data_IF_525385663239
#
_entry.id   IF_525385663239
#
_cell.length_a   1.000
_cell.length_b   1.000
_cell.length_c   1.000
_cell.angle_alpha   90.00
_cell.angle_beta   90.00
_cell.angle_gamma   90.00
#
_symmetry.space_group_name_H-M   'P 1'
#
loop_
_entity.id
_entity.type
_entity.pdbx_description
1 polymer ?
#
# COMPACT_ATOMS: atom_id res chain seq x y z
N UNK A 1 19.67 9.98 -3.27
CA UNK A 1 18.93 8.87 -2.11
C UNK A 1 20.40 8.77 -1.58
N UNK A 2 20.05 8.09 -0.20
CA UNK A 2 20.88 7.92 0.68
C UNK A 2 20.54 6.00 0.78
N UNK A 3 21.31 5.41 1.34
CA UNK A 3 21.35 3.73 1.37
C UNK A 3 22.45 3.04 2.08
N UNK A 4 21.72 2.70 3.03
CA UNK A 4 22.71 2.19 4.10
C UNK A 4 22.65 0.68 4.33
N UNK A 5 23.28 -0.19 4.33
CA UNK A 5 23.47 -1.51 4.73
C UNK A 5 25.04 -1.83 5.24
N UNK A 6 24.41 -2.93 5.98
CA UNK A 6 25.22 -3.91 6.99
C UNK A 6 25.07 -5.00 7.42
N UNK A 7 25.60 -5.65 8.47
CA UNK A 7 25.58 -6.81 8.54
C UNK A 7 26.84 -6.79 10.22
N UNK A 8 26.43 -7.79 11.10
CA UNK A 8 27.15 -8.12 11.94
C UNK A 8 27.81 -9.88 12.06
N UNK A 9 28.76 -9.99 11.97
CA UNK A 9 29.42 -11.76 11.55
C UNK A 9 28.62 -11.67 10.03
N UNK A 10 28.68 -13.08 9.87
CA UNK A 10 28.19 -13.56 8.09
C UNK A 10 27.20 -14.22 8.37
N UNK A 11 26.09 -14.08 9.17
CA UNK A 11 24.89 -13.96 9.31
C UNK A 11 24.73 -15.90 10.07
N UNK A 12 25.19 -16.46 10.56
CA UNK A 12 25.29 -17.43 10.51
C UNK A 12 25.11 -17.71 11.89
N UNK A 13 25.21 -16.81 12.89
CA UNK A 13 25.71 -17.07 14.58
C UNK A 13 24.23 -16.64 14.87
N UNK A 14 23.81 -17.02 16.35
CA UNK A 14 23.18 -16.28 17.31
C UNK A 14 23.58 -14.89 17.60
N UNK A 15 22.75 -13.96 16.89
CA UNK A 15 22.93 -12.27 17.33
C UNK A 15 23.34 -12.09 16.51
N UNK A 16 23.59 -12.10 15.36
CA UNK A 16 23.91 -11.88 14.09
C UNK A 16 22.40 -10.86 13.56
N UNK A 17 22.96 -9.82 13.05
CA UNK A 17 22.24 -8.76 12.73
C UNK A 17 22.14 -8.03 11.50
N UNK A 18 21.17 -7.90 10.40
CA UNK A 18 21.33 -7.09 8.84
C UNK A 18 20.56 -6.41 9.01
N UNK A 19 21.04 -5.15 8.48
CA UNK A 19 20.02 -3.80 8.18
C UNK A 19 20.51 -3.50 7.16
N UNK A 20 19.20 -2.92 6.39
CA UNK A 20 19.29 -2.16 5.05
C UNK A 20 18.11 -0.44 5.26
N UNK A 21 18.68 0.02 5.18
CA UNK A 21 18.03 1.40 5.24
C UNK A 21 18.27 2.13 4.16
N UNK A 22 17.22 3.12 3.54
CA UNK A 22 17.13 3.71 2.18
C UNK A 22 15.94 4.99 2.45
N UNK A 23 16.76 6.00 2.06
CA UNK A 23 15.53 7.18 1.87
C UNK A 23 16.10 8.26 0.68
N UNK A 24 14.88 8.47 -0.18
CA UNK A 24 14.49 9.00 -1.21
C UNK A 24 13.70 10.30 -1.71
N UNK A 25 14.36 11.32 -2.12
CA UNK A 25 13.66 12.78 -2.17
C UNK A 25 13.08 12.39 -4.11
N UNK A 26 12.37 12.74 -4.42
CA UNK A 26 12.03 12.76 -5.87
C UNK A 26 10.94 14.13 -6.03
N UNK A 27 11.77 15.09 -7.08
CA UNK A 27 10.90 16.12 -7.28
C UNK A 27 10.79 16.19 -8.72
N UNK A 28 9.81 16.42 -9.52
CA UNK A 28 9.60 17.01 -10.67
C UNK A 28 8.64 17.97 -11.12
N UNK A 29 8.98 18.96 -12.00
CA UNK A 29 8.03 19.76 -12.95
C UNK A 29 6.73 19.47 -13.36
N UNK A 30 6.91 18.39 -14.01
CA UNK A 30 6.22 18.06 -14.95
C UNK A 30 6.68 17.92 -16.22
N UNK A 31 5.94 17.03 -17.42
CA UNK A 31 5.95 17.33 -18.46
C UNK A 31 4.32 17.99 -18.84
N UNK A 32 3.90 17.92 -18.29
CA UNK A 32 2.29 18.64 -18.80
C UNK A 32 2.04 19.65 -17.96
N UNK A 33 1.04 20.86 -18.10
CA UNK A 33 0.33 21.89 -17.19
C UNK A 33 0.31 21.24 -16.26
N UNK A 34 0.56 21.79 -14.81
CA UNK A 34 -0.07 21.10 -13.35
C UNK A 34 -0.21 19.49 -13.15
N UNK A 35 1.70 19.26 -13.19
CA UNK A 35 1.96 18.10 -13.18
C UNK A 35 3.04 17.88 -12.62
N UNK A 36 2.99 18.67 -11.49
CA UNK A 36 4.69 18.87 -10.69
C UNK A 36 4.51 17.75 -9.53
N UNK A 37 5.31 17.01 -9.24
CA UNK A 37 4.85 16.23 -8.22
C UNK A 37 6.63 16.03 -6.82
N UNK A 38 6.03 15.73 -5.72
CA UNK A 38 6.87 15.86 -4.82
C UNK A 38 6.67 14.30 -4.22
N UNK A 39 8.01 13.17 -3.69
CA UNK A 39 7.51 11.93 -3.41
C UNK A 39 8.79 11.77 -2.42
N UNK A 40 8.71 11.70 -1.28
CA UNK A 40 10.03 11.30 -0.29
C UNK A 40 9.44 9.71 0.32
N UNK A 41 10.54 8.82 0.33
CA UNK A 41 10.72 7.72 0.70
C UNK A 41 11.59 7.38 1.56
N UNK A 42 10.88 6.52 3.00
CA UNK A 42 11.99 6.11 3.77
C UNK A 42 11.47 4.75 4.28
N UNK A 43 12.20 3.72 3.89
CA UNK A 43 12.20 2.07 4.16
C UNK A 43 13.33 2.00 4.98
N UNK A 44 13.26 1.22 5.75
CA UNK A 44 13.95 0.13 6.61
C UNK A 44 13.45 -1.33 6.84
N UNK A 45 14.46 -2.12 6.63
CA UNK A 45 14.38 -3.43 7.52
C UNK A 45 15.76 -3.94 8.09
N UNK A 46 15.52 -4.44 9.36
CA UNK A 46 16.16 -4.40 10.26
C UNK A 46 15.89 -6.18 10.35
N UNK A 47 17.33 -7.33 10.64
CA UNK A 47 16.90 -8.85 10.37
C UNK A 47 17.73 -9.13 11.56
N UNK A 48 16.99 -9.88 12.97
CA UNK A 48 17.87 -10.36 13.35
C UNK A 48 17.78 -12.07 13.81
N UNK A 49 19.20 -12.48 13.65
CA UNK A 49 19.30 -14.25 14.05
C UNK A 49 18.94 -14.50 15.01
N UNK A 50 17.75 -15.26 15.71
CA UNK A 50 17.52 -15.34 17.41
C UNK A 50 18.49 -16.57 17.66
N UNK A 51 18.13 -17.86 16.79
CA UNK A 51 19.01 -18.69 17.00
C UNK A 51 19.32 -19.98 15.74
N UNK A 52 19.93 -20.65 15.81
CA UNK A 52 20.46 -21.38 14.65
C UNK A 52 18.76 -22.04 13.92
N UNK A 53 18.07 -21.87 14.20
CA UNK A 53 16.62 -22.23 13.18
C UNK A 53 15.60 -20.91 13.04
N UNK A 54 15.94 -19.21 13.95
CA UNK A 54 14.97 -19.05 13.84
C UNK A 54 15.19 -17.57 13.67
N UNK A 55 15.07 -17.08 12.76
CA UNK A 55 14.92 -15.29 12.02
C UNK A 55 13.73 -14.32 12.49
N UNK A 56 14.00 -13.04 13.30
CA UNK A 56 13.09 -12.39 13.15
C UNK A 56 13.58 -10.91 11.75
N UNK A 57 12.45 -10.46 11.38
CA UNK A 57 12.65 -9.24 10.73
C UNK A 57 11.74 -8.03 11.17
N UNK A 58 11.93 -6.69 11.26
CA UNK A 58 11.28 -5.82 11.10
C UNK A 58 11.34 -5.07 10.06
N UNK A 59 10.33 -4.44 9.12
CA UNK A 59 10.13 -3.60 8.28
C UNK A 59 9.66 -2.46 8.33
N UNK A 60 9.96 -1.18 8.08
CA UNK A 60 9.20 0.05 8.14
C UNK A 60 9.39 0.60 6.75
N UNK A 61 8.10 1.05 6.12
CA UNK A 61 7.96 2.16 4.84
C UNK A 61 7.54 2.98 5.29
N UNK A 62 7.52 4.12 4.67
CA UNK A 62 6.80 5.52 4.47
C UNK A 62 7.08 6.27 3.33
N UNK A 63 5.91 6.87 3.03
CA UNK A 63 5.78 7.86 1.80
C UNK A 63 5.07 9.27 1.97
N UNK A 64 5.43 10.01 1.59
CA UNK A 64 4.99 11.28 1.45
C UNK A 64 4.85 11.87 0.32
N UNK A 65 3.49 12.43 -0.87
CA UNK A 65 3.84 12.41 -1.51
C UNK A 65 2.41 13.50 -1.45
N UNK A 66 3.33 14.59 -2.63
CA UNK A 66 2.10 15.60 -2.62
C UNK A 66 2.55 16.46 -4.40
N UNK A 67 1.42 15.66 -4.99
CA UNK A 67 1.01 15.46 -6.32
C UNK A 67 0.29 16.24 -6.90
N UNK A 68 0.56 17.21 -8.01
CA UNK A 68 -0.54 17.70 -8.99
C UNK A 68 -1.21 16.69 -9.58
N UNK A 69 -2.38 16.75 -10.22
CA UNK A 69 -3.11 16.24 -10.98
C UNK A 69 -3.51 16.58 -12.52
N UNK A 70 -2.84 16.58 -13.77
CA UNK A 70 -3.14 17.60 -15.00
C UNK A 70 -4.48 16.60 -15.58
N UNK A 71 -5.38 15.43 -14.33
CA UNK A 71 -6.09 15.01 -15.53
C UNK A 71 -6.27 14.71 -16.78
N UNK A 72 -7.63 13.89 -17.32
CA UNK A 72 -7.41 13.64 -18.61
C UNK A 72 -8.05 14.90 -19.52
N UNK A 73 -7.54 14.70 -21.08
CA UNK A 73 -7.84 15.87 -21.75
C UNK A 73 -8.92 14.40 -22.92
N UNK A 74 -9.54 14.91 -23.42
CA UNK A 74 -10.74 14.98 -24.54
C UNK A 74 -10.08 14.93 -25.79
N UNK A 75 -10.89 14.02 -26.79
CA UNK A 75 -9.63 13.77 -28.07
C UNK A 75 -9.38 15.07 -28.96
N UNK A 76 -10.57 16.04 -28.89
CA UNK A 76 -10.36 16.98 -29.58
C UNK A 76 -8.68 17.74 -28.96
N UNK A 77 -9.14 18.04 -26.98
CA UNK A 77 -8.35 18.88 -26.15
C UNK A 77 -6.88 18.35 -26.90
N UNK A 78 -6.39 17.26 -26.54
CA UNK A 78 -5.28 16.05 -26.90
C UNK A 78 -4.59 16.51 -28.42
N UNK A 79 -5.45 16.67 -29.18
CA UNK A 79 -4.83 16.94 -30.62
C UNK A 79 -4.56 18.62 -30.69
N UNK A 80 -5.04 19.42 -30.31
CA UNK A 80 -5.00 20.93 -30.29
C UNK A 80 -3.57 21.24 -29.38
N UNK A 81 -3.58 20.49 -28.18
CA UNK A 81 -2.67 20.78 -27.40
C UNK A 81 -2.31 19.48 -26.53
N UNK A 82 -0.94 18.68 -26.69
CA UNK A 82 -1.36 17.54 -25.56
C UNK A 82 -1.02 17.63 -24.37
N UNK A 83 -0.21 19.09 -23.92
CA UNK A 83 0.17 19.31 -22.63
C UNK A 83 -0.65 20.18 -21.50
N UNK A 84 -1.61 21.00 -22.28
CA UNK A 84 -2.65 21.37 -21.41
C UNK A 84 -2.92 21.34 -20.29
N UNK A 85 -3.75 21.16 -19.10
CA UNK A 85 -4.82 21.01 -18.52
C UNK A 85 -5.79 21.83 -17.49
N UNK A 86 -6.48 21.98 -18.73
CA UNK A 86 -7.89 22.63 -18.19
C UNK A 86 -8.61 22.99 -17.41
N UNK A 87 -9.04 21.71 -16.87
CA UNK A 87 -9.83 21.34 -15.52
C UNK A 87 -8.69 21.49 -13.94
N UNK A 88 -7.67 21.06 -14.31
CA UNK A 88 -6.62 21.28 -13.27
C UNK A 88 -6.45 22.57 -12.86
N UNK A 89 -5.96 23.52 -13.63
CA UNK A 89 -6.04 24.57 -13.35
C UNK A 89 -7.09 25.48 -12.86
N UNK A 90 -8.34 25.30 -13.39
CA UNK A 90 -9.52 25.36 -12.74
C UNK A 90 -9.65 25.29 -11.25
N UNK A 91 -9.64 23.63 -11.21
CA UNK A 91 -10.05 23.56 -9.70
C UNK A 91 -8.95 23.17 -8.70
N UNK A 92 -7.59 23.47 -9.04
CA UNK A 92 -6.42 22.89 -8.43
C UNK A 92 -6.22 21.31 -8.17
N UNK A 93 -6.39 20.99 -8.94
CA UNK A 93 -6.43 18.87 -9.09
C UNK A 93 -5.29 18.45 -8.45
N UNK A 94 -5.21 18.15 -7.33
CA UNK A 94 -3.85 17.55 -6.54
C UNK A 94 -4.76 16.43 -5.92
N UNK A 95 -3.16 15.52 -5.51
CA UNK A 95 -3.55 14.26 -4.38
C UNK A 95 -2.01 14.45 -3.12
N UNK A 96 -2.86 14.56 -2.19
CA UNK A 96 -1.48 14.38 -0.82
C UNK A 96 -1.91 12.54 -0.66
N UNK A 97 -0.91 12.06 -0.55
CA UNK A 97 -0.59 11.21 0.55
C UNK A 97 0.39 10.68 1.62
N UNK A 98 -0.13 10.28 2.33
CA UNK A 98 0.91 10.56 3.35
C UNK A 98 0.85 8.27 3.68
N UNK A 99 1.62 7.44 3.63
CA UNK A 99 1.56 6.63 4.79
C UNK A 99 2.79 5.96 5.34
N UNK A 100 2.16 5.00 6.40
CA UNK A 100 3.55 4.78 7.28
C UNK A 100 3.00 3.09 7.44
N UNK A 101 3.71 2.20 7.50
CA UNK A 101 3.83 0.65 7.88
C UNK A 101 4.83 0.60 8.06
N UNK A 102 4.70 -0.59 9.33
CA UNK A 102 5.61 -1.28 10.15
C UNK A 102 4.73 -2.85 9.73
N UNK A 103 6.05 -3.78 9.84
CA UNK A 103 5.94 -5.36 9.79
C UNK A 103 6.69 -6.28 10.43
N UNK A 104 6.57 -6.86 10.88
CA UNK A 104 7.25 -8.34 11.92
C UNK A 104 7.17 -9.46 11.49
N UNK A 105 8.24 -9.95 10.82
CA UNK A 105 8.15 -11.18 9.95
C UNK A 105 9.26 -12.39 10.91
N UNK A 106 8.45 -12.99 11.41
CA UNK A 106 8.98 -14.33 12.27
C UNK A 106 9.07 -15.81 11.53
N UNK A 107 10.40 -16.19 11.69
CA UNK A 107 10.54 -17.56 10.44
C UNK A 107 11.64 -18.78 11.85
N UNK A 108 10.95 -19.51 11.69
CA UNK A 108 11.60 -21.16 12.53
C UNK A 108 11.74 -22.33 11.49
N UNK A 109 12.84 -22.81 11.57
CA UNK A 109 13.06 -24.20 11.22
C UNK A 109 12.07 -24.71 12.67
N UNK A 110 11.46 -25.79 12.50
CA UNK A 110 10.87 -26.64 13.64
C UNK A 110 11.88 -28.10 13.51
N UNK A 111 11.79 -28.91 12.81
CA UNK A 111 12.28 -29.89 11.82
C UNK A 111 13.10 -29.67 10.55
N UNK A 112 13.87 -31.14 10.18
CA UNK A 112 14.44 -31.12 9.28
C UNK A 112 13.35 -31.17 8.11
N UNK A 113 12.18 -31.26 8.30
CA UNK A 113 11.56 -31.23 7.12
C UNK A 113 10.32 -30.18 6.91
N UNK A 114 10.19 -29.11 8.48
CA UNK A 114 9.47 -28.39 8.81
C UNK A 114 9.73 -27.11 9.17
N UNK A 115 9.19 -26.06 8.37
CA UNK A 115 9.63 -24.37 8.32
C UNK A 115 7.89 -23.90 8.61
N UNK A 116 7.85 -22.88 9.86
CA UNK A 116 7.01 -22.53 10.10
C UNK A 116 7.37 -20.61 9.71
N UNK A 117 6.49 -19.72 9.51
CA UNK A 117 6.54 -18.33 9.59
C UNK A 117 5.42 -17.66 10.09
N UNK A 118 5.24 -16.24 10.35
CA UNK A 118 4.05 -15.86 10.91
C UNK A 118 4.75 -14.26 10.19
N UNK A 119 3.49 -13.79 9.62
CA UNK A 119 4.25 -12.01 9.38
C UNK A 119 2.72 -11.42 10.09
N UNK A 120 3.23 -10.24 10.84
CA UNK A 120 2.02 -9.28 11.04
C UNK A 120 2.42 -7.77 10.64
N UNK A 121 1.15 -7.55 9.94
CA UNK A 121 1.99 -5.99 9.48
C UNK A 121 0.34 -4.68 10.33
N UNK A 122 1.15 -3.82 10.44
CA UNK A 122 -0.07 -2.49 10.67
C UNK A 122 0.23 -1.48 9.83
N UNK A 123 -0.55 -0.54 9.86
CA UNK A 123 -0.26 0.57 9.22
C UNK A 123 -1.53 1.47 9.02
N UNK A 124 -0.94 2.80 8.86
CA UNK A 124 -1.40 3.73 8.63
C UNK A 124 -1.91 5.05 7.22
N UNK A 125 -2.42 5.24 6.40
CA UNK A 125 -3.13 5.86 5.32
C UNK A 125 -3.67 6.98 4.87
N UNK A 126 -3.33 8.05 4.80
CA UNK A 126 -4.05 9.32 4.42
C UNK A 126 -3.79 9.53 3.33
N UNK A 127 -4.80 10.10 2.36
CA UNK A 127 -5.20 10.44 1.59
C UNK A 127 -6.24 11.73 1.38
N UNK A 128 -5.88 12.78 0.75
CA UNK A 128 -6.60 13.93 0.31
C UNK A 128 -6.36 14.15 -1.54
N UNK A 129 -7.63 13.96 -1.86
CA UNK A 129 -7.68 14.45 -3.36
C UNK A 129 -8.67 15.29 -3.48
N UNK A 130 -8.40 16.26 -4.42
CA UNK A 130 -9.16 17.78 -4.87
C UNK A 130 -9.62 17.00 -6.36
N UNK A 131 -10.85 17.04 -6.41
CA UNK A 131 -11.00 16.47 -8.02
C UNK A 131 -12.43 17.47 -8.88
N UNK A 132 -11.89 17.78 -10.15
CA UNK A 132 -12.55 18.58 -10.98
C UNK A 132 -14.21 18.60 -11.14
N UNK A 133 -14.71 18.51 -10.15
CA UNK A 133 -16.27 18.44 -9.78
C UNK A 133 -16.58 19.80 -9.88
N UNK A 134 -18.05 20.01 -11.47
CA UNK A 134 -18.29 21.46 -10.88
C UNK A 134 -18.92 21.55 -10.24
N UNK A 135 -19.53 22.94 -9.55
CA UNK A 135 -20.31 23.35 -8.68
C UNK A 135 -21.83 23.03 -8.99
N UNK A 136 -22.17 23.07 -10.28
CA UNK A 136 -23.34 22.55 -10.55
C UNK A 136 -24.21 21.45 -9.55
N UNK A 137 -23.52 20.27 -9.78
CA UNK A 137 -24.09 18.61 -9.43
C UNK A 137 -23.52 18.46 -8.10
N UNK A 138 -22.62 19.29 -7.26
CA UNK A 138 -22.57 19.33 -5.70
C UNK A 138 -23.76 20.40 -4.59
N UNK A 139 -24.65 20.66 -5.70
CA UNK A 139 -25.55 21.43 -5.05
C UNK A 139 -26.58 20.40 -4.81
N UNK A 140 -26.98 19.18 -5.49
CA UNK A 140 -27.65 18.60 -4.91
C UNK A 140 -27.11 17.73 -4.04
N UNK A 141 -28.13 17.82 -2.97
CA UNK A 141 -28.27 17.37 -1.48
C UNK A 141 -27.24 15.78 -1.46
N UNK A 142 -27.84 14.82 -2.14
CA UNK A 142 -27.31 13.49 -2.10
C UNK A 142 -25.84 13.48 -2.66
N UNK A 143 -25.56 14.64 -3.34
CA UNK A 143 -23.78 14.75 -3.88
C UNK A 143 -22.60 14.62 -2.63
N UNK A 144 -21.70 13.73 -2.96
CA UNK A 144 -20.62 13.54 -1.96
C UNK A 144 -19.86 14.80 -2.12
N UNK A 145 -19.80 15.85 -2.93
CA UNK A 145 -18.73 16.86 -2.95
C UNK A 145 -17.80 16.43 -3.76
N UNK A 146 -16.90 17.30 -4.34
CA UNK A 146 -16.13 17.62 -4.94
C UNK A 146 -14.05 17.14 -4.27
N UNK A 147 -14.15 17.01 -2.85
CA UNK A 147 -13.13 16.76 -2.60
C UNK A 147 -13.28 15.48 -1.71
N UNK A 148 -12.50 14.58 -1.77
CA UNK A 148 -12.23 12.97 -0.89
C UNK A 148 -10.86 13.27 0.17
N UNK A 149 -11.33 12.80 1.68
CA UNK A 149 -10.74 12.58 2.04
C UNK A 149 -10.90 10.99 3.13
N UNK A 150 -9.46 10.82 3.39
CA UNK A 150 -9.87 8.92 3.39
C UNK A 150 -8.58 8.82 4.58
N UNK A 151 -8.78 8.29 5.74
CA UNK A 151 -7.90 7.82 6.59
C UNK A 151 -8.43 6.77 7.11
N UNK A 152 -7.34 5.51 7.14
CA UNK A 152 -7.30 4.53 6.89
C UNK A 152 -6.39 3.68 8.41
N UNK A 153 -6.90 2.89 8.85
CA UNK A 153 -6.19 2.23 9.87
C UNK A 153 -5.79 0.10 9.35
N UNK A 154 -4.92 -0.44 9.08
CA UNK A 154 -4.93 -1.18 7.99
C UNK A 154 -3.99 -2.27 9.03
N UNK A 155 -4.37 -3.66 9.41
CA UNK A 155 -3.76 -5.06 9.80
C UNK A 155 -3.71 -5.75 9.56
N UNK A 156 -2.75 -6.72 9.81
CA UNK A 156 -3.06 -8.14 9.28
C UNK A 156 -2.02 -9.08 9.62
N UNK A 157 -2.46 -10.50 9.72
CA UNK A 157 -1.31 -11.49 10.34
C UNK A 157 -1.41 -12.71 8.93
N UNK A 158 -0.56 -13.30 9.17
CA UNK A 158 -0.42 -14.52 7.81
C UNK A 158 0.33 -15.60 8.63
N UNK A 159 0.10 -16.22 8.96
CA UNK A 159 0.53 -18.03 9.61
C UNK A 159 0.52 -18.64 8.93
N UNK A 160 1.77 -19.04 8.32
CA UNK A 160 2.45 -20.73 7.60
C UNK A 160 3.22 -21.55 7.88
N UNK A 161 2.68 -22.45 7.52
CA UNK A 161 3.54 -23.79 8.19
C UNK A 161 3.85 -24.24 6.42
N UNK A 162 4.58 -25.08 6.37
CA UNK A 162 5.07 -25.72 5.59
C UNK A 162 6.04 -26.79 5.82
N UNK A 163 5.36 -28.05 5.25
CA UNK A 163 5.53 -29.63 5.78
C UNK A 163 6.57 -29.82 4.04
N UNK A 164 7.95 -30.90 4.27
CA UNK A 164 8.40 -31.04 3.26
C UNK A 164 8.57 -32.53 3.36
N UNK A 165 7.59 -33.59 3.53
CA UNK A 165 7.70 -35.08 3.17
C UNK A 165 7.38 -35.57 1.83
N UNK A 166 7.06 -36.91 2.72
CA UNK A 166 6.52 -37.69 1.43
C UNK A 166 5.27 -38.74 1.65
N UNK A 167 4.14 -38.97 0.43
CA UNK A 167 3.09 -39.36 0.99
C UNK A 167 3.10 -40.15 -0.77
N UNK A 168 3.55 -41.66 -0.91
CA UNK A 168 3.93 -42.41 -2.02
C UNK A 168 5.17 -41.46 -3.24
N UNK A 169 4.68 -39.81 -2.74
CA UNK A 169 5.84 -39.32 -3.78
C UNK A 169 6.40 -38.35 -3.08
N UNK A 170 7.32 -37.28 -3.03
CA UNK A 170 7.70 -36.72 -2.48
C UNK A 170 6.65 -35.32 -2.84
N UNK A 171 6.48 -34.73 -1.53
CA UNK A 171 5.31 -33.81 -1.37
C UNK A 171 5.64 -32.64 -0.75
N UNK A 172 5.61 -31.08 -0.94
CA UNK A 172 5.57 -30.28 0.11
C UNK A 172 4.38 -29.55 0.17
N UNK A 173 4.05 -29.97 0.88
CA UNK A 173 2.57 -28.89 1.31
C UNK A 173 2.53 -27.31 2.33
N UNK A 174 2.01 -26.33 1.70
CA UNK A 174 1.98 -25.51 2.89
C UNK A 174 0.49 -25.20 3.32
N UNK A 175 0.42 -24.98 4.66
CA UNK A 175 -0.56 -24.46 4.88
C UNK A 175 -0.88 -23.32 5.27
N UNK A 176 -1.66 -22.35 5.82
CA UNK A 176 -1.67 -21.06 6.12
C UNK A 176 -3.09 -20.78 6.36
N UNK A 177 -3.20 -19.96 7.61
CA UNK A 177 -4.69 -18.93 7.75
C UNK A 177 -4.48 -17.02 7.81
N UNK A 178 -4.60 -16.29 6.66
CA UNK A 178 -4.74 -14.97 6.66
C UNK A 178 -6.00 -14.56 7.41
N UNK A 179 -5.28 -12.89 7.98
CA UNK A 179 -6.44 -12.49 8.76
C UNK A 179 -6.34 -10.78 7.95
N UNK A 180 -6.86 -10.19 7.66
CA UNK A 180 -6.67 -8.20 7.34
C UNK A 180 -8.15 -8.06 7.92
N UNK A 181 -7.83 -6.61 8.21
CA UNK A 181 -8.49 -5.32 8.51
C UNK A 181 -8.18 -4.16 7.69
N UNK A 182 -9.08 -3.59 7.22
CA UNK A 182 -8.79 -2.25 7.55
C UNK A 182 -10.42 -1.22 7.97
N UNK A 183 -10.04 -0.39 8.50
CA UNK A 183 -10.89 0.44 9.06
C UNK A 183 -10.82 2.40 8.60
N UNK A 184 -12.13 2.82 7.68
CA UNK A 184 -11.59 4.11 6.89
C UNK A 184 -12.28 4.94 7.35
N UNK A 185 -12.05 5.62 7.97
CA UNK A 185 -12.61 6.92 8.25
C UNK A 185 -13.04 8.02 6.53
N UNK A 186 -13.93 8.05 6.18
CA UNK A 186 -14.39 8.74 4.58
C UNK A 186 -14.86 9.85 4.64
N UNK A 187 -14.44 10.93 4.61
CA UNK A 187 -14.96 12.16 4.14
C UNK A 187 -15.03 12.87 2.80
N UNK A 188 -16.23 13.33 2.48
CA UNK A 188 -16.38 14.24 1.32
C UNK A 188 -17.13 15.69 1.27
N UNK A 189 -16.43 16.86 0.87
CA UNK A 189 -16.43 18.49 1.22
C UNK A 189 -16.95 18.54 -0.44
N UNK A 190 -17.40 19.89 -0.18
CA UNK A 190 -17.24 20.43 -1.37
C UNK A 190 -15.85 20.98 -2.09
N UNK A 191 -15.83 21.52 -3.00
CA UNK A 191 -14.52 21.15 -4.03
C UNK A 191 -14.24 23.23 -3.96
N UNK A 192 -15.38 24.24 -3.22
CA UNK A 192 -15.45 25.13 -3.41
C UNK A 192 -15.92 25.96 -2.13
N UNK A 193 -15.27 27.05 -1.95
CA UNK A 193 -16.07 28.22 -0.80
C UNK A 193 -16.74 29.19 -2.44
N UNK A 194 -17.76 30.05 -1.55
CA UNK A 194 -18.69 30.80 -1.82
C UNK A 194 -17.78 31.82 -1.37
N UNK A 195 -17.36 33.34 -1.99
CA UNK A 195 -16.71 34.73 -1.67
C UNK A 195 -17.77 35.52 -2.59
N UNK A 196 -18.32 36.37 -1.56
CA UNK A 196 -19.52 36.96 -2.28
C UNK A 196 -20.31 36.97 -2.98
N UNK A 197 -20.74 35.46 -3.00
CA UNK A 197 -21.37 34.73 -3.81
C UNK A 197 -20.58 33.99 -5.29
N UNK A 198 -19.54 34.19 -4.93
CA UNK A 198 -18.71 33.38 -6.43
C UNK A 198 -18.06 32.25 -5.81
N UNK A 199 -18.30 31.34 -6.69
CA UNK A 199 -17.50 30.03 -6.02
C UNK A 199 -15.98 30.36 -6.78
N UNK A 200 -14.89 29.70 -5.29
CA UNK A 200 -13.85 30.14 -5.39
C UNK A 200 -13.14 28.25 -5.35
N UNK A 201 -12.61 27.81 -6.22
CA UNK A 201 -12.37 26.43 -6.48
C UNK A 201 -11.03 26.21 -6.07
N UNK A 202 -10.84 25.07 -5.62
CA UNK A 202 -9.54 24.30 -5.16
C UNK A 202 -9.48 24.41 -4.08
N UNK A 203 -10.50 24.97 -2.97
CA UNK A 203 -10.57 25.08 -1.65
C UNK A 203 -11.22 23.74 -1.09
N UNK A 204 -11.46 23.24 0.14
CA UNK A 204 -11.70 22.27 0.66
C UNK A 204 -12.86 23.04 1.83
N UNK A 205 -14.25 23.00 1.25
CA UNK A 205 -15.64 23.82 1.44
C UNK A 205 -16.45 22.83 2.87
N UNK A 206 -17.99 22.73 2.56
CA UNK A 206 -18.98 22.27 3.65
C UNK A 206 -18.40 20.47 3.51
N UNK A 207 -18.45 20.02 4.93
CA UNK A 207 -19.12 18.48 4.40
C UNK A 207 -20.03 18.18 4.39
N UNK A 208 -20.07 16.97 2.94
CA UNK A 208 -20.67 16.29 2.25
C UNK A 208 -21.31 15.04 2.26
N UNK A 209 -20.11 13.88 3.30
CA UNK A 209 -20.35 12.65 3.56
C UNK A 209 -19.63 12.73 4.63
N UNK A 210 -19.44 12.00 5.66
CA UNK A 210 -18.90 11.56 7.00
C UNK A 210 -19.15 9.62 7.27
N UNK A 211 -18.51 9.41 6.77
CA UNK A 211 -18.65 7.90 7.16
C UNK A 211 -17.46 6.90 7.74
N UNK A 212 -17.65 5.61 8.36
CA UNK A 212 -16.73 4.75 9.09
C UNK A 212 -16.98 3.13 8.05
N UNK A 213 -16.30 2.99 7.44
CA UNK A 213 -16.09 2.16 6.35
C UNK A 213 -15.38 0.73 6.66
N UNK A 214 -15.41 -0.33 6.99
CA UNK A 214 -14.91 -1.51 7.55
C UNK A 214 -14.84 -2.72 6.44
N UNK A 215 -13.90 -3.13 6.46
CA UNK A 215 -13.36 -4.46 5.52
C UNK A 215 -12.53 -5.28 5.68
N UNK A 216 -12.95 -6.42 6.55
CA UNK A 216 -12.28 -7.37 6.87
C UNK A 216 -11.88 -9.04 6.11
N UNK A 217 -11.11 -9.64 6.21
CA UNK A 217 -11.36 -11.04 5.66
C UNK A 217 -10.49 -12.23 6.85
N UNK A 218 -11.12 -13.42 6.51
CA UNK A 218 -9.93 -14.41 7.28
C UNK A 218 -10.61 -15.61 6.01
N UNK A 219 -9.29 -16.08 5.74
CA UNK A 219 -9.28 -17.13 5.09
C UNK A 219 -7.87 -18.22 5.16
N UNK A 220 -8.62 -19.31 5.26
CA UNK A 220 -7.48 -20.63 5.42
C UNK A 220 -7.10 -20.90 4.11
N UNK A 221 -5.90 -21.49 3.58
CA UNK A 221 -5.46 -21.84 2.95
C UNK A 221 -4.60 -23.09 2.64
N UNK A 222 -4.39 -24.03 1.74
CA UNK A 222 -3.41 -24.96 1.28
C UNK A 222 -3.30 -25.15 -0.06
N UNK A 223 -1.74 -25.14 -0.20
CA UNK A 223 -0.99 -25.12 -1.68
C UNK A 223 -0.31 -26.30 -1.53
N UNK A 224 -0.23 -27.35 -2.03
CA UNK A 224 0.37 -28.93 -2.10
C UNK A 224 1.36 -29.07 -3.93
N UNK A 225 2.56 -29.29 -3.56
CA UNK A 225 3.52 -29.82 -4.81
C UNK A 225 4.19 -30.90 -4.55
N UNK A 226 3.47 -31.99 -5.77
CA UNK A 226 3.44 -33.37 -5.47
C UNK A 226 4.77 -33.52 -6.87
N UNK A 227 6.21 -34.70 -6.61
CA UNK A 227 6.82 -34.95 -7.28
C UNK A 227 6.53 -36.10 -8.17
N UNK A 228 5.58 -36.26 -9.04
CA UNK A 228 5.22 -37.10 -9.86
C UNK A 228 6.16 -38.32 -10.30
N UNK A 229 7.29 -37.55 -11.08
CA UNK A 229 8.43 -38.28 -11.37
C UNK A 229 10.03 -37.02 -11.82
N UNK A 230 10.49 -37.52 -12.03
CA UNK A 230 11.66 -36.65 -12.04
C UNK A 230 11.30 -35.53 -12.65
N UNK A 231 10.87 -35.32 -13.27
CA UNK A 231 10.51 -34.57 -14.89
C UNK A 231 8.67 -33.84 -15.04
N UNK A 232 8.06 -34.00 -13.73
CA UNK A 232 6.94 -33.88 -13.92
C UNK A 232 6.25 -34.03 -12.50
N UNK A 233 5.73 -32.53 -12.15
CA UNK A 233 5.03 -32.28 -11.02
C UNK A 233 3.61 -31.77 -11.63
N UNK A 234 3.29 -31.97 -10.33
CA UNK A 234 1.57 -31.16 -9.96
C UNK A 234 1.52 -30.40 -8.90
N UNK A 235 1.24 -29.11 -8.93
CA UNK A 235 0.95 -28.37 -7.84
C UNK A 235 -0.54 -27.83 -8.11
N UNK A 236 -1.35 -27.95 -6.49
CA UNK A 236 -2.79 -27.98 -6.48
C UNK A 236 -2.66 -27.23 -5.12
N UNK A 237 -3.85 -25.83 -5.07
CA UNK A 237 -4.28 -24.96 -4.12
C UNK A 237 -5.68 -24.87 -4.19
N UNK A 238 -5.74 -24.28 -3.02
CA UNK A 238 -7.63 -24.17 -2.32
C UNK A 238 -7.60 -22.69 -1.25
N UNK A 239 -8.18 -22.18 -1.27
CA UNK A 239 -8.58 -20.77 -0.55
C UNK A 239 -10.03 -20.43 -0.32
N UNK A 240 -10.45 -20.44 0.55
CA UNK A 240 -11.42 -20.11 1.31
C UNK A 240 -11.76 -18.49 2.14
#
# INVERSE_FOLDING_TARGET
>A
GLKATGATGDGTQPGDVDYTVSTTRFTTHGYRDHSGAQKNLANAKLGVRIDEASKLSLIFNSVDIKADDPGGLTKAEWKANPQQAPRAEQYDTRKTIKQTQAGLRYERSLSAQDDMSVMMYAGERETTQYQSIPMAPQLNPSHAGGVITLQRHYQGIDSRWTHRGELGVPVTFTTGLNYENMSENRKGYNNFRLNSGIPEYGQKGELRRDERNLMWNIDPYLQTQWQLSEKLSLDAGVRY
#
